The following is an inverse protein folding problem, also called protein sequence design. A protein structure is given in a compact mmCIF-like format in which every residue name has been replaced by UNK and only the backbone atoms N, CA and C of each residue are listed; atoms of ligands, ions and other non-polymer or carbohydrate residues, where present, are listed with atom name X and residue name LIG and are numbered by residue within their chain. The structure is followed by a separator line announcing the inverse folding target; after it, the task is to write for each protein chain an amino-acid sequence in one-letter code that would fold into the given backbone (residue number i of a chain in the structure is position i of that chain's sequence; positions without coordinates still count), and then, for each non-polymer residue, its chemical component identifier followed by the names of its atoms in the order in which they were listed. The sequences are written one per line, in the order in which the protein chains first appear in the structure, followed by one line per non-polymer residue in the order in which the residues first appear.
data_IF_988297219335
#
_entry.id   IF_988297219335
#
_cell.length_a   1.000
_cell.length_b   1.000
_cell.length_c   1.000
_cell.angle_alpha   90.00
_cell.angle_beta   90.00
_cell.angle_gamma   90.00
#
_symmetry.space_group_name_H-M   'P 1'
#
loop_
_entity.id
_entity.type
_entity.pdbx_description
1 polymer ?
#
# COMPACT_ATOMS: atom_id res chain seq x y z
N UNK A 1 23.45 26.40 0.44
CA UNK A 1 22.46 25.36 0.60
C UNK A 1 23.09 24.25 0.69
N UNK A 2 23.02 22.91 0.83
CA UNK A 2 23.15 21.60 0.93
C UNK A 2 21.97 20.65 -0.20
N UNK A 3 21.12 21.44 -0.07
CA UNK A 3 20.12 21.13 -1.01
C UNK A 3 20.33 21.92 -2.70
N UNK A 4 21.14 22.62 -2.65
CA UNK A 4 21.41 23.43 -4.02
C UNK A 4 21.96 22.43 -5.26
N UNK A 5 22.73 21.69 -5.43
CA UNK A 5 23.46 19.89 -6.01
C UNK A 5 22.86 18.91 -6.05
N UNK A 6 21.68 18.47 -5.42
CA UNK A 6 21.04 17.56 -5.48
C UNK A 6 20.10 17.14 -6.93
N UNK A 7 21.09 16.61 -8.08
CA UNK A 7 20.68 16.24 -9.17
C UNK A 7 18.88 15.80 -8.93
N UNK A 8 18.28 15.39 -8.10
CA UNK A 8 16.96 14.90 -8.26
C UNK A 8 15.84 16.37 -7.61
N UNK A 9 16.81 17.92 -7.24
CA UNK A 9 16.03 18.51 -6.76
C UNK A 9 16.89 20.00 -7.91
N UNK A 10 17.47 19.14 -9.47
CA UNK A 10 17.19 20.00 -10.44
C UNK A 10 15.75 20.78 -10.96
N UNK A 11 16.03 21.66 -11.44
CA UNK A 11 14.70 22.28 -11.53
C UNK A 11 14.41 21.84 -12.78
N UNK A 12 12.92 20.95 -13.23
CA UNK A 12 12.78 20.45 -13.70
C UNK A 12 12.82 21.03 -15.45
N UNK A 13 13.20 20.35 -16.38
CA UNK A 13 12.85 21.19 -17.77
C UNK A 13 11.54 22.18 -17.72
N UNK A 14 11.36 22.93 -18.67
CA UNK A 14 10.17 23.25 -18.70
C UNK A 14 9.81 23.19 -19.85
N UNK A 15 8.82 22.28 -19.56
CA UNK A 15 8.05 20.66 -20.25
C UNK A 15 6.53 20.49 -19.75
N UNK A 16 5.40 20.25 -20.24
CA UNK A 16 4.55 19.93 -19.74
C UNK A 16 4.20 20.23 -18.18
N UNK A 17 4.84 20.42 -17.31
CA UNK A 17 4.26 20.80 -15.77
C UNK A 17 3.78 21.86 -15.53
N UNK A 18 3.63 22.88 -16.23
CA UNK A 18 3.34 23.91 -16.91
C UNK A 18 1.68 24.03 -17.12
N UNK A 19 1.14 23.40 -17.91
CA UNK A 19 0.15 22.56 -18.65
C UNK A 19 -1.24 22.19 -18.04
N UNK A 20 -0.54 21.22 -17.66
CA UNK A 20 -1.58 20.41 -17.12
C UNK A 20 -1.77 21.08 -15.60
N UNK A 21 -1.80 21.55 -14.62
CA UNK A 21 -1.43 21.92 -14.04
C UNK A 21 -2.78 23.62 -14.24
N UNK A 22 -2.30 24.02 -14.84
CA UNK A 22 -2.73 25.56 -15.35
C UNK A 22 -4.00 25.15 -15.93
N UNK A 23 -4.12 24.00 -16.93
CA UNK A 23 -5.37 23.89 -17.01
C UNK A 23 -6.22 23.17 -16.11
N UNK A 24 -6.06 22.24 -15.18
CA UNK A 24 -6.62 22.22 -13.98
C UNK A 24 -7.12 23.48 -13.24
N UNK A 25 -6.03 24.12 -12.77
CA UNK A 25 -6.40 25.64 -12.23
C UNK A 25 -7.62 26.93 -13.27
N UNK A 26 -8.24 26.16 -14.28
CA UNK A 26 -8.67 27.12 -15.18
C UNK A 26 -10.03 26.39 -14.77
N UNK A 27 -9.97 24.75 -14.65
CA UNK A 27 -11.29 24.06 -14.83
C UNK A 27 -12.55 24.58 -14.21
N UNK A 28 -13.53 24.55 -14.05
CA UNK A 28 -14.34 24.49 -13.27
C UNK A 28 -14.45 23.71 -12.25
N UNK A 29 -14.76 24.42 -10.41
CA UNK A 29 -14.86 23.70 -9.19
C UNK A 29 -16.20 22.91 -9.61
N UNK A 30 -15.77 21.17 -9.17
CA UNK A 30 -16.57 20.38 -9.07
C UNK A 30 -17.18 19.87 -7.58
N UNK A 31 -17.72 19.93 -7.19
CA UNK A 31 -18.15 19.25 -6.30
C UNK A 31 -18.23 17.32 -6.00
N UNK A 32 -17.25 17.23 -5.86
CA UNK A 32 -16.81 15.85 -6.26
C UNK A 32 -16.82 14.72 -4.80
N UNK A 33 -17.64 13.91 -4.67
CA UNK A 33 -17.74 13.16 -3.17
C UNK A 33 -16.61 12.11 -2.69
N UNK A 34 -15.74 11.68 -4.29
CA UNK A 34 -14.43 10.81 -3.94
C UNK A 34 -13.55 11.40 -4.82
N UNK A 35 -12.83 12.00 -4.38
CA UNK A 35 -11.41 12.71 -5.13
C UNK A 35 -10.17 11.54 -5.49
N UNK A 36 -10.05 10.55 -5.33
CA UNK A 36 -9.49 9.38 -5.52
C UNK A 36 -10.17 8.65 -6.68
N UNK A 37 -11.31 8.46 -6.89
CA UNK A 37 -12.00 7.80 -8.15
C UNK A 37 -11.88 9.01 -9.51
N UNK A 38 -12.23 10.37 -8.68
CA UNK A 38 -12.06 11.66 -9.70
C UNK A 38 -10.77 11.34 -10.42
N UNK A 39 -9.67 11.52 -9.43
CA UNK A 39 -7.87 11.32 -10.19
C UNK A 39 -7.87 10.08 -10.87
N UNK A 40 -8.58 8.98 -10.46
CA UNK A 40 -8.07 7.95 -11.36
C UNK A 40 -8.78 7.93 -12.63
N UNK A 41 -10.04 8.41 -12.72
CA UNK A 41 -10.46 8.58 -14.57
C UNK A 41 -10.17 9.45 -15.04
N UNK A 42 -9.29 10.75 -14.27
CA UNK A 42 -8.83 11.43 -15.41
C UNK A 42 -7.34 11.28 -15.61
N UNK A 43 -6.79 10.24 -15.31
CA UNK A 43 -5.18 10.17 -15.48
C UNK A 43 -4.62 10.30 -16.54
N UNK A 44 -5.74 10.06 -17.80
CA UNK A 44 -5.64 10.15 -19.15
C UNK A 44 -5.19 11.72 -19.55
N UNK A 45 -5.91 12.27 -18.72
CA UNK A 45 -6.11 13.84 -18.98
C UNK A 45 -5.37 14.81 -18.50
N UNK A 46 -4.58 14.34 -17.25
CA UNK A 46 -3.68 14.58 -16.51
C UNK A 46 -2.69 13.77 -15.74
N UNK A 47 -2.02 13.05 -16.84
CA UNK A 47 -0.83 11.63 -16.46
C UNK A 47 0.17 12.15 -15.41
N UNK A 48 0.30 13.30 -15.29
CA UNK A 48 1.50 13.71 -14.08
C UNK A 48 0.94 14.22 -13.02
N UNK A 49 -0.06 15.32 -12.99
CA UNK A 49 -1.07 15.88 -11.88
C UNK A 49 -1.71 14.39 -11.48
N UNK A 50 -2.42 13.69 -12.17
CA UNK A 50 -3.33 12.49 -10.83
C UNK A 50 -2.04 11.94 -10.26
N UNK A 51 -1.21 11.19 -10.79
CA UNK A 51 -0.37 10.65 -9.97
C UNK A 51 -0.05 11.39 -8.80
N UNK A 52 0.49 12.58 -8.72
CA UNK A 52 0.99 13.50 -7.54
C UNK A 52 -0.23 13.26 -6.29
N UNK A 53 -1.48 13.67 -7.59
CA UNK A 53 -2.87 13.81 -6.51
C UNK A 53 -3.00 12.58 -5.66
N UNK A 54 -3.03 11.54 -6.18
CA UNK A 54 -3.29 10.12 -5.97
C UNK A 54 -2.29 9.63 -4.51
N UNK A 55 -0.97 10.15 -5.00
CA UNK A 55 -0.06 10.14 -3.84
C UNK A 55 -0.55 11.22 -2.33
N UNK A 56 -0.89 12.33 -2.71
CA UNK A 56 -1.02 12.39 -1.92
C UNK A 56 -2.52 12.34 -0.79
N UNK A 57 -3.67 11.87 -1.53
CA UNK A 57 -4.83 11.74 -1.04
C UNK A 57 -4.86 10.18 -0.39
N UNK A 58 -4.42 9.67 -0.68
CA UNK A 58 -4.59 8.41 -0.15
C UNK A 58 -2.87 8.22 0.65
N UNK A 59 -2.91 8.88 1.24
CA UNK A 59 -1.65 8.98 2.67
C UNK A 59 -3.09 9.15 3.86
N UNK A 60 -3.09 8.04 5.11
CA UNK A 60 -4.55 8.36 6.17
C UNK A 60 -4.05 9.27 6.70
N UNK A 61 -4.85 10.46 7.20
CA UNK A 61 -4.96 11.74 7.71
C UNK A 61 -4.39 11.49 9.00
N UNK A 62 -4.79 10.06 9.85
CA UNK A 62 -4.46 10.34 11.42
C UNK A 62 -3.55 8.80 11.16
N UNK A 63 -3.07 7.66 12.22
CA UNK A 63 -2.67 6.65 12.69
C UNK A 63 -3.27 5.71 13.31
N UNK A 64 -5.28 5.90 13.03
CA UNK A 64 -5.80 5.40 13.50
C UNK A 64 -6.30 3.52 12.87
N UNK A 65 -5.66 3.83 11.67
CA UNK A 65 -6.09 2.31 10.92
C UNK A 65 -4.71 1.66 11.67
N UNK A 66 -3.73 2.06 12.02
CA UNK A 66 -3.08 1.56 12.27
C UNK A 66 -3.02 1.72 13.64
N UNK A 67 -3.34 1.61 14.24
CA UNK A 67 -3.70 1.87 16.02
C UNK A 67 -4.86 0.82 15.94
N UNK A 68 -6.02 0.82 15.16
CA UNK A 68 -6.70 -0.78 14.99
C UNK A 68 -6.51 -1.53 14.64
N UNK A 69 -5.46 -1.35 13.69
CA UNK A 69 -4.73 -2.90 12.91
C UNK A 69 -3.92 -3.60 14.30
N UNK A 70 -3.22 -2.52 15.12
CA UNK A 70 -2.09 -2.94 16.35
C UNK A 70 -2.92 -3.60 17.58
N UNK A 71 -4.37 -2.81 17.29
CA UNK A 71 -5.77 -3.55 18.61
C UNK A 71 -6.48 -4.40 17.85
N UNK A 72 -6.35 -5.15 17.19
CA UNK A 72 -7.32 -5.93 16.47
C UNK A 72 -5.67 -6.99 16.70
N UNK A 73 -4.92 -6.75 16.49
CA UNK A 73 -3.33 -7.55 16.25
C UNK A 73 -3.06 -8.03 17.49
N UNK A 74 -3.30 -7.03 18.45
CA UNK A 74 -3.09 -7.95 20.41
C UNK A 74 -3.92 -9.07 20.95
N UNK A 75 -4.63 -9.25 20.19
CA UNK A 75 -5.52 -10.25 20.13
C UNK A 75 -4.76 -11.73 19.64
N UNK A 76 -4.07 -11.25 18.24
CA UNK A 76 -3.16 -12.05 17.94
C UNK A 76 -1.93 -11.88 18.88
N UNK A 77 -1.05 -11.00 18.77
CA UNK A 77 -0.19 -11.03 20.05
C UNK A 77 0.10 -11.66 21.26
N UNK A 78 -1.54 -11.35 21.81
CA UNK A 78 -1.81 -11.96 23.14
C UNK A 78 -2.07 -13.93 23.28
N UNK A 79 -2.78 -14.21 22.64
CA UNK A 79 -2.64 -15.52 21.99
C UNK A 79 -1.24 -16.25 21.68
N UNK A 80 -0.32 -15.21 20.96
CA UNK A 80 0.87 -15.70 20.67
C UNK A 80 2.25 -15.92 21.16
N UNK A 81 1.83 -16.11 22.62
CA UNK A 81 3.47 -15.74 23.48
C UNK A 81 3.76 -17.01 23.10
N UNK A 82 3.67 -18.12 22.19
CA UNK A 82 4.32 -19.10 21.38
C UNK A 82 5.45 -18.43 20.13
N UNK A 83 6.39 -18.20 20.54
CA UNK A 83 8.01 -18.11 20.35
C UNK A 83 7.54 -18.13 18.32
N UNK A 84 6.86 -17.18 17.84
CA UNK A 84 6.32 -16.81 16.71
C UNK A 84 7.41 -15.72 16.37
N UNK A 85 8.20 -15.87 14.82
CA UNK A 85 8.85 -14.68 14.71
C UNK A 85 7.86 -13.10 13.81
N UNK A 86 8.73 -12.19 14.00
CA UNK A 86 7.90 -10.56 13.25
C UNK A 86 7.48 -11.23 12.23
N UNK A 87 8.21 -11.89 11.44
CA UNK A 87 7.80 -12.23 9.94
C UNK A 87 6.06 -12.63 9.80
N UNK A 88 6.18 -13.95 10.75
CA UNK A 88 5.13 -14.67 10.70
C UNK A 88 3.71 -13.97 11.49
N UNK A 89 4.18 -13.01 12.27
CA UNK A 89 3.20 -11.82 12.48
C UNK A 89 2.46 -11.07 11.67
N UNK A 90 3.58 -10.29 10.75
CA UNK A 90 3.28 -9.51 9.56
C UNK A 90 2.44 -10.27 8.72
N UNK A 91 2.98 -11.74 8.57
CA UNK A 91 2.15 -12.36 7.56
C UNK A 91 0.93 -12.59 7.84
N UNK A 92 0.59 -12.80 9.05
CA UNK A 92 -0.66 -13.26 9.56
C UNK A 92 -1.77 -12.25 9.76
N UNK A 93 -1.00 -11.01 10.08
CA UNK A 93 -2.27 -9.67 9.91
C UNK A 93 -2.24 -9.23 8.26
N UNK A 94 -1.70 -8.88 7.43
CA UNK A 94 -2.04 -8.53 6.42
C UNK A 94 -2.36 -9.87 5.66
N UNK A 95 -2.81 -11.12 6.05
CA UNK A 95 -3.67 -12.20 5.09
C UNK A 95 -5.06 -12.10 6.23
N UNK A 96 -4.92 -11.34 7.26
CA UNK A 96 -6.22 -11.09 7.66
C UNK A 96 -6.95 -10.24 7.29
N UNK A 97 -6.08 -9.08 7.01
CA UNK A 97 -6.58 -7.55 6.54
C UNK A 97 -7.34 -8.05 4.85
N UNK A 98 -6.21 -8.25 4.33
CA UNK A 98 -6.66 -8.76 2.74
C UNK A 98 -7.44 -10.25 2.15
N UNK A 99 -7.64 -10.96 3.34
CA UNK A 99 -8.99 -11.78 3.28
C UNK A 99 -10.04 -10.73 3.52
N UNK A 100 -10.42 -9.72 4.58
CA UNK A 100 -11.35 -9.25 4.87
C UNK A 100 -12.35 -8.20 3.49
N UNK A 101 -10.97 -7.95 3.06
CA UNK A 101 -11.13 -6.93 1.54
C UNK A 101 -11.22 -7.82 0.38
N UNK A 102 -11.79 -9.01 0.52
CA UNK A 102 -12.04 -10.35 -0.36
C UNK A 102 -10.91 -10.42 -1.56
N UNK A 103 -9.19 -9.77 -1.09
CA UNK A 103 -8.57 -9.95 -1.76
C UNK A 103 -7.96 -11.33 -1.33
N UNK A 104 -8.08 -12.41 -0.86
CA UNK A 104 -7.52 -13.18 -0.96
C UNK A 104 -8.77 -14.48 -0.76
N UNK A 105 -8.46 -15.46 -2.09
CA UNK A 105 -9.98 -16.15 -2.07
C UNK A 105 -9.79 -17.66 -0.91
N UNK A 106 -10.97 -18.18 -0.78
CA UNK A 106 -10.86 -19.56 -0.34
C UNK A 106 -10.35 -20.22 -0.76
N UNK A 107 -10.46 -20.55 -2.06
CA UNK A 107 -10.04 -21.20 -2.84
C UNK A 107 -8.47 -21.73 -2.49
N UNK A 108 -7.67 -20.89 -2.73
CA UNK A 108 -6.05 -20.60 -2.48
C UNK A 108 -6.04 -20.49 -0.63
N UNK A 109 -6.80 -20.46 -0.34
CA UNK A 109 -6.48 -20.69 1.61
C UNK A 109 -7.00 -22.19 1.82
N UNK A 110 -7.70 -22.61 0.91
CA UNK A 110 -8.33 -24.44 0.92
C UNK A 110 -6.58 -24.93 0.41
N UNK A 111 -6.28 -24.50 -0.87
CA UNK A 111 -4.99 -25.44 -1.38
C UNK A 111 -3.89 -25.24 -0.65
N UNK A 112 -3.48 -24.44 -0.03
CA UNK A 112 -2.64 -23.91 1.25
C UNK A 112 -2.72 -24.59 2.28
N UNK A 113 -3.82 -24.74 2.94
CA UNK A 113 -4.47 -25.73 4.20
C UNK A 113 -4.14 -27.38 4.02
N UNK A 114 -4.19 -27.56 2.62
CA UNK A 114 -3.95 -29.37 2.26
C UNK A 114 -3.07 -29.33 2.19
N UNK A 115 -1.81 -28.84 2.31
CA UNK A 115 -0.53 -28.78 1.62
C UNK A 115 0.17 -29.07 2.95
N UNK A 116 1.49 -30.45 2.92
CA UNK A 116 1.92 -31.25 3.76
C UNK A 116 2.79 -29.95 4.86
N UNK A 117 2.85 -30.43 6.00
CA UNK A 117 3.23 -29.12 6.91
C UNK A 117 4.84 -29.37 6.70
N UNK A 118 5.72 -27.83 6.35
CA UNK A 118 7.01 -27.70 6.26
C UNK A 118 7.76 -28.93 7.46
N UNK A 119 8.43 -30.05 7.26
CA UNK A 119 9.00 -30.66 8.06
C UNK A 119 9.92 -29.45 9.46
N UNK A 120 9.89 -29.52 10.64
CA UNK A 120 10.07 -28.75 11.67
C UNK A 120 12.10 -28.50 11.77
N UNK A 121 12.63 -29.51 10.50
CA UNK A 121 14.30 -29.20 10.47
C UNK A 121 14.31 -28.30 9.52
N UNK A 122 13.40 -27.98 8.14
CA UNK A 122 13.04 -26.47 7.44
C UNK A 122 12.76 -25.59 8.36
N UNK A 123 11.77 -25.70 9.16
CA UNK A 123 11.77 -24.00 9.77
C UNK A 123 12.94 -23.27 9.89
N UNK A 124 13.71 -23.36 9.63
CA UNK A 124 14.74 -22.21 9.78
C UNK A 124 13.82 -21.22 9.23
N UNK A 125 13.91 -19.83 10.59
CA UNK A 125 13.02 -18.65 10.02
C UNK A 125 13.41 -18.31 8.56
N UNK A 126 11.99 -18.48 7.98
CA UNK A 126 11.79 -18.73 6.63
C UNK A 126 11.89 -17.53 6.10
N UNK A 127 12.95 -16.57 5.61
CA UNK A 127 13.33 -15.18 5.35
C UNK A 127 12.23 -15.41 4.34
N UNK A 128 11.17 -15.14 4.25
CA UNK A 128 10.33 -15.22 2.95
C UNK A 128 11.22 -13.82 2.17
N UNK A 129 11.67 -13.96 0.78
CA UNK A 129 11.97 -13.33 -0.26
C UNK A 129 11.35 -11.84 0.08
N UNK A 130 12.81 -11.09 -0.13
CA UNK A 130 12.58 -9.44 -0.26
C UNK A 130 11.46 -9.63 -1.53
N UNK A 131 10.51 -8.49 -0.90
CA UNK A 131 8.90 -8.48 -2.34
C UNK A 131 8.02 -9.36 -1.89
N UNK A 132 7.72 -10.15 -1.04
CA UNK A 132 6.89 -11.42 -0.95
C UNK A 132 5.36 -10.30 -0.82
N UNK A 133 5.64 -9.04 0.18
CA UNK A 133 4.43 -8.46 -0.13
C UNK A 133 4.01 -7.54 -0.17
N UNK A 134 4.85 -7.44 -1.97
CA UNK A 134 4.84 -6.05 -2.90
C UNK A 134 3.61 -6.37 -3.75
N UNK A 135 2.15 -5.55 -3.37
CA UNK A 135 1.32 -5.34 -3.75
C UNK A 135 1.62 -5.01 -4.99
N UNK A 136 1.63 -5.92 -6.45
CA UNK A 136 1.22 -5.24 -7.93
C UNK A 136 -0.06 -4.64 -8.53
N UNK A 137 -0.24 -3.15 -7.62
CA UNK A 137 -1.64 -2.63 -8.77
C UNK A 137 -1.37 -2.37 -10.02
N UNK A 138 -2.31 -2.89 -10.30
CA UNK A 138 -2.12 -3.27 -12.33
C UNK A 138 -3.10 -1.66 -12.32
#
# INVERSE_FOLDING_TARGET
NIFDNLPSLAKPKVSHLRDELAIYLSTDIEDVKNPIAWWYERRSLFPRLSRMALDYLTIPATSVDVEHLFSRGRILLSHLRNCMSAQTTRALLCLGDWSLLDLVKDEDVKKVAELEDVPREDLVDIQLPDGWDSISLV
#
